data_IF_857256344526
#
_entry.id   IF_857256344526
#
_cell.length_a   1.000
_cell.length_b   1.000
_cell.length_c   1.000
_cell.angle_alpha   90.00
_cell.angle_beta   90.00
_cell.angle_gamma   90.00
#
_symmetry.space_group_name_H-M   'P 1'
#
loop_
_entity.id
_entity.type
_entity.pdbx_description
1 polymer ?
#
# COMPACT_ATOMS: atom_id res chain seq x y z
N UNK A 1 21.52 14.18 -4.94
CA UNK A 1 20.90 15.16 -4.89
C UNK A 1 19.32 14.25 -4.53
N UNK A 2 18.50 15.35 -3.88
CA UNK A 2 16.99 14.55 -3.44
C UNK A 2 16.15 13.99 -4.48
N UNK A 3 15.47 12.90 -4.53
CA UNK A 3 14.21 12.81 -5.30
C UNK A 3 13.07 13.46 -4.79
N UNK A 4 11.89 13.81 -5.55
CA UNK A 4 11.27 14.90 -5.18
C UNK A 4 10.78 13.95 -3.79
N UNK A 5 9.40 14.67 -3.09
CA UNK A 5 8.89 13.13 -2.16
C UNK A 5 7.61 12.98 -2.94
N UNK A 6 7.54 11.75 -2.97
CA UNK A 6 6.51 10.85 -3.66
C UNK A 6 5.35 10.60 -2.32
N UNK A 7 3.83 9.91 -2.66
CA UNK A 7 3.53 9.57 -1.75
C UNK A 7 3.61 7.99 -2.14
N UNK A 8 3.58 7.05 -0.74
CA UNK A 8 3.68 5.65 -1.52
C UNK A 8 2.74 5.07 -0.35
N UNK A 9 2.17 3.66 -0.88
CA UNK A 9 1.27 2.98 -0.06
C UNK A 9 2.45 2.14 1.30
N UNK A 10 1.94 2.20 2.60
CA UNK A 10 2.44 1.60 3.35
C UNK A 10 2.74 -0.14 3.51
N UNK A 11 4.38 -0.39 3.76
CA UNK A 11 4.03 -2.02 3.78
C UNK A 11 6.21 -1.77 3.70
N UNK A 12 6.22 -3.33 3.44
CA UNK A 12 7.82 -3.12 4.01
C UNK A 12 8.30 -4.86 3.24
N UNK A 13 9.45 -5.51 3.57
CA UNK A 13 10.05 -6.74 3.19
C UNK A 13 9.82 -7.66 3.82
N UNK A 14 8.87 -8.53 3.14
CA UNK A 14 9.06 -9.63 3.80
C UNK A 14 10.09 -10.24 4.71
N UNK A 15 10.20 -10.96 5.67
CA UNK A 15 11.23 -11.66 6.32
C UNK A 15 11.08 -12.87 6.31
N UNK A 16 12.38 -13.90 6.87
CA UNK A 16 12.12 -15.48 6.92
C UNK A 16 10.95 -15.84 7.60
N UNK A 17 10.56 -16.97 7.32
CA UNK A 17 9.25 -17.56 8.33
C UNK A 17 7.72 -16.73 8.33
N UNK A 18 7.75 -15.34 7.96
CA UNK A 18 6.56 -14.96 7.84
C UNK A 18 6.04 -14.63 5.83
N UNK A 19 4.68 -14.60 6.23
CA UNK A 19 3.91 -14.71 4.94
C UNK A 19 3.50 -13.30 4.32
N UNK A 20 3.46 -13.19 3.10
CA UNK A 20 3.19 -11.68 2.87
C UNK A 20 1.89 -10.69 3.98
N UNK A 21 1.14 -11.21 4.13
CA UNK A 21 0.10 -10.72 5.39
C UNK A 21 0.81 -10.13 6.42
N UNK A 22 1.19 -11.78 7.07
CA UNK A 22 1.79 -11.17 8.10
C UNK A 22 2.86 -10.16 8.46
N UNK A 23 3.63 -9.96 6.93
CA UNK A 23 4.69 -8.74 6.73
C UNK A 23 3.92 -7.77 6.88
N UNK A 24 2.76 -7.37 6.28
CA UNK A 24 2.33 -6.51 5.99
C UNK A 24 1.54 -5.47 7.72
N UNK A 25 1.03 -6.44 8.36
CA UNK A 25 0.40 -6.45 9.13
C UNK A 25 1.74 -5.92 10.81
N UNK A 26 2.94 -6.38 10.37
CA UNK A 26 3.95 -6.03 11.57
C UNK A 26 4.29 -4.83 11.03
N UNK A 27 4.80 -4.65 9.41
CA UNK A 27 5.04 -3.33 8.97
C UNK A 27 4.17 -1.92 9.48
N UNK A 28 3.27 -2.18 9.16
CA UNK A 28 1.75 -1.24 9.31
C UNK A 28 1.53 -0.50 10.74
N UNK A 29 2.10 -1.91 11.94
CA UNK A 29 2.54 -1.85 13.68
C UNK A 29 3.51 -1.07 13.48
N UNK A 30 4.82 -1.66 13.21
CA UNK A 30 5.93 -0.84 13.72
C UNK A 30 5.91 0.58 13.03
N UNK A 31 5.50 1.00 11.42
CA UNK A 31 5.58 2.55 10.84
C UNK A 31 4.22 2.96 11.33
N UNK A 32 3.47 3.41 11.63
CA UNK A 32 2.25 3.71 11.65
C UNK A 32 1.12 3.50 13.20
N UNK A 33 1.65 2.35 13.78
CA UNK A 33 1.33 2.27 14.94
C UNK A 33 -0.61 1.42 15.16
N UNK A 34 -0.76 1.30 13.90
CA UNK A 34 -2.66 0.78 13.97
C UNK A 34 -2.35 -0.91 14.01
N UNK A 35 -3.08 -1.21 14.35
CA UNK A 35 -3.78 -2.70 13.78
C UNK A 35 -4.73 -2.75 12.51
N UNK A 36 -4.41 -3.76 11.67
CA UNK A 36 -5.29 -3.52 10.06
C UNK A 36 -5.81 -5.18 10.07
N UNK A 37 -6.65 -5.43 9.71
CA UNK A 37 -6.89 -7.01 9.25
C UNK A 37 -7.20 -6.72 7.39
N UNK A 38 -6.45 -7.86 6.82
CA UNK A 38 -5.87 -8.18 5.95
C UNK A 38 -7.56 -9.10 5.22
N UNK A 39 -8.37 -8.19 4.41
CA UNK A 39 -9.45 -8.80 3.50
C UNK A 39 -9.20 -9.19 2.06
N UNK A 40 -8.55 -8.75 1.41
CA UNK A 40 -8.66 -9.19 -0.10
C UNK A 40 -7.08 -9.44 -0.72
N UNK A 41 -6.47 -9.82 -1.42
CA UNK A 41 -5.01 -10.23 -1.52
C UNK A 41 -5.50 -9.36 -3.46
N UNK A 42 -4.53 -8.67 -3.68
CA UNK A 42 -4.57 -8.73 -5.27
C UNK A 42 -3.40 -8.91 -6.04
N UNK A 43 -3.41 -8.57 -7.31
CA UNK A 43 -2.42 -9.21 -8.40
C UNK A 43 -1.03 -8.52 -7.75
N UNK A 44 -0.16 -9.50 -7.69
CA UNK A 44 1.14 -9.09 -7.90
C UNK A 44 1.82 -8.08 -8.59
N UNK A 45 2.83 -7.04 -8.84
CA UNK A 45 3.38 -6.66 -9.06
C UNK A 45 5.06 -6.51 -9.14
N UNK A 46 5.77 -6.22 -10.58
CA UNK A 46 7.00 -6.51 -10.54
C UNK A 46 7.12 -5.05 -11.01
N UNK A 47 8.54 -4.29 -10.27
CA UNK A 47 8.74 -3.09 -10.32
C UNK A 47 10.36 -3.18 -10.66
N UNK A 48 10.86 -2.48 -11.75
CA UNK A 48 12.47 -2.71 -12.11
C UNK A 48 12.56 -1.35 -11.32
N UNK A 49 14.11 -0.99 -10.56
CA UNK A 49 14.22 -0.18 -10.49
C UNK A 49 15.81 0.03 -10.80
N UNK A 50 16.09 0.15 -12.55
CA UNK A 50 16.91 0.04 -12.77
C UNK A 50 17.62 -1.32 -12.73
N UNK A 51 18.79 -1.53 -13.88
CA UNK A 51 18.83 -2.94 -15.01
C UNK A 51 19.39 -4.14 -13.74
N UNK A 52 19.51 -3.70 -12.59
CA UNK A 52 19.88 -4.89 -12.24
C UNK A 52 19.21 -5.10 -10.80
N UNK A 53 17.69 -4.78 -10.33
CA UNK A 53 17.10 -4.80 -9.30
C UNK A 53 15.63 -4.75 -9.53
N UNK A 54 15.09 -6.07 -9.14
CA UNK A 54 13.54 -6.26 -9.31
C UNK A 54 12.82 -6.04 -7.93
N UNK A 55 11.75 -5.46 -7.94
CA UNK A 55 10.93 -6.15 -6.31
C UNK A 55 9.79 -6.31 -6.75
N UNK A 56 9.05 -7.47 -6.29
CA UNK A 56 7.98 -7.86 -6.09
C UNK A 56 6.86 -7.28 -5.36
N UNK A 57 5.50 -6.57 -5.79
CA UNK A 57 5.07 -5.87 -4.94
C UNK A 57 3.75 -6.70 -5.00
N UNK A 58 3.32 -7.02 -3.46
CA UNK A 58 2.26 -7.79 -3.35
C UNK A 58 1.35 -7.04 -2.06
N UNK A 59 0.10 -6.49 -3.26
CA UNK A 59 -0.87 -5.68 -2.56
C UNK A 59 -1.93 -6.76 -1.92
N UNK A 60 -2.20 -5.85 -0.87
CA UNK A 60 -3.25 -6.97 -0.22
C UNK A 60 -4.82 -5.36 0.73
N UNK A 61 -5.79 -5.47 0.11
CA UNK A 61 -6.89 -4.87 0.68
C UNK A 61 -7.10 -5.30 2.69
N UNK A 62 -7.00 -4.23 3.16
CA UNK A 62 -7.15 -4.33 4.36
C UNK A 62 -8.09 -3.13 5.02
N UNK A 63 -8.66 -3.81 6.40
CA UNK A 63 -9.44 -2.64 7.33
C UNK A 63 -8.91 -2.36 8.27
N UNK A 64 -8.88 -0.58 8.47
CA UNK A 64 -8.21 -0.69 10.07
C UNK A 64 -8.92 -0.72 11.24
N UNK A 65 -8.33 -1.63 12.10
CA UNK A 65 -8.98 -1.50 12.95
C UNK A 65 -9.13 -0.95 14.47
N UNK A 66 -7.93 -1.07 14.81
CA UNK A 66 -7.59 0.09 15.77
C UNK A 66 -6.30 1.11 16.15
N UNK A 67 -5.87 1.73 17.22
CA UNK A 67 -4.70 2.32 17.15
C UNK A 67 -4.98 3.92 16.87
N UNK A 68 -3.89 4.61 17.53
CA UNK A 68 -3.71 6.15 16.74
C UNK A 68 -2.34 6.00 16.21
N UNK A 69 -1.98 6.44 14.93
CA UNK A 69 -1.58 6.40 14.33
C UNK A 69 0.02 7.48 14.79
N UNK A 70 0.86 6.91 14.67
CA UNK A 70 1.91 7.46 15.45
C UNK A 70 2.97 7.47 14.36
N UNK A 71 3.75 8.25 13.57
CA UNK A 71 4.75 8.16 12.44
C UNK A 71 6.27 8.42 13.28
N UNK A 72 6.76 7.02 12.58
CA UNK A 72 7.97 6.85 13.34
C UNK A 72 9.00 6.89 12.20
N UNK A 73 8.71 6.45 11.18
CA UNK A 73 9.80 6.47 9.92
C UNK A 73 9.36 7.82 8.53
N UNK A 74 8.40 7.40 8.42
CA UNK A 74 7.53 8.26 7.49
C UNK A 74 7.67 9.89 7.74
N UNK A 75 7.67 10.83 6.85
CA UNK A 75 6.97 12.45 7.32
C UNK A 75 5.99 12.74 7.03
N UNK A 76 5.06 12.13 6.48
CA UNK A 76 3.32 12.73 6.84
C UNK A 76 2.80 11.13 6.28
N UNK A 77 1.32 11.38 6.57
CA UNK A 77 0.18 10.58 6.25
C UNK A 77 -0.97 11.11 5.53
N UNK A 78 -2.05 10.61 5.39
CA UNK A 78 -3.08 11.27 4.96
C UNK A 78 -3.75 10.09 4.66
N UNK A 79 -5.54 10.31 5.30
CA UNK A 79 -6.83 9.59 4.67
C UNK A 79 -7.42 9.79 3.31
N UNK A 80 -7.87 9.46 2.15
CA UNK A 80 -8.06 9.93 1.45
C UNK A 80 -9.36 9.26 0.83
N UNK A 81 -9.84 9.53 0.24
CA UNK A 81 -11.59 9.26 -0.57
C UNK A 81 -10.84 8.43 -1.65
N UNK A 82 -11.51 7.12 -2.27
CA UNK A 82 -11.29 6.46 -3.06
C UNK A 82 -11.25 7.20 -4.52
N UNK A 83 -12.36 8.16 -4.23
CA UNK A 83 -11.92 8.83 -5.51
C UNK A 83 -11.12 9.88 -5.85
N UNK A 84 -11.08 10.21 -4.68
CA UNK A 84 -9.63 11.31 -4.54
C UNK A 84 -8.16 10.85 -4.84
N UNK A 85 -8.22 9.71 -4.84
CA UNK A 85 -6.71 8.41 -4.63
C UNK A 85 -5.83 9.53 -5.93
N UNK A 86 -6.46 9.74 -7.05
CA UNK A 86 -5.25 10.03 -8.37
C UNK A 86 -4.75 11.69 -8.23
N UNK A 87 -5.39 12.43 -7.03
CA UNK A 87 -4.96 13.60 -6.91
C UNK A 87 -3.34 13.06 -6.23
N UNK A 88 -2.90 11.89 -5.68
CA UNK A 88 -1.50 11.94 -5.16
C UNK A 88 -1.11 11.57 -5.92
N UNK A 89 0.41 12.28 -5.97
CA UNK A 89 1.84 12.09 -6.48
C UNK A 89 2.56 11.17 -6.00
N UNK A 90 1.96 10.10 -6.52
CA UNK A 90 2.36 8.31 -6.45
C UNK A 90 3.81 8.35 -6.49
N UNK A 91 4.44 7.30 -6.30
CA UNK A 91 5.55 6.53 -6.16
C UNK A 91 5.44 6.05 -7.50
N UNK A 92 6.51 5.76 -8.26
CA UNK A 92 6.16 4.68 -9.76
C UNK A 92 5.54 3.36 -9.50
N UNK A 93 6.46 2.77 -8.41
CA UNK A 93 6.12 1.45 -8.13
C UNK A 93 4.43 1.53 -7.72
N UNK A 94 3.70 2.35 -6.89
CA UNK A 94 2.75 1.95 -6.15
C UNK A 94 1.36 2.10 -7.34
N UNK A 95 1.48 2.97 -8.74
CA UNK A 95 0.99 3.46 -9.72
C UNK A 95 0.02 2.79 -10.24
N UNK A 96 0.30 1.17 -10.50
CA UNK A 96 -0.33 0.51 -11.25
C UNK A 96 -1.34 -0.80 -10.67
N UNK A 97 -0.38 0.00 -8.86
CA UNK A 97 -1.34 -0.82 -7.68
C UNK A 97 -2.76 0.33 -7.58
N UNK A 98 -2.68 1.06 -7.29
CA UNK A 98 -3.81 2.35 -7.18
C UNK A 98 -4.75 2.07 -8.40
N UNK A 99 -3.73 2.17 -9.82
CA UNK A 99 -5.07 1.76 -11.09
C UNK A 99 -5.69 0.34 -10.46
N UNK A 100 -5.18 -0.90 -10.15
CA UNK A 100 -5.93 -1.61 -10.46
C UNK A 100 -6.73 -1.65 -9.37
N UNK A 101 -6.73 -0.96 -8.27
CA UNK A 101 -7.91 -1.18 -6.80
C UNK A 101 -8.93 0.05 -7.31
N UNK A 102 -8.39 1.03 -7.87
CA UNK A 102 -9.77 1.54 -8.26
C UNK A 102 -10.36 0.74 -9.37
N UNK A 103 -9.69 0.13 -10.51
CA UNK A 103 -11.01 -0.62 -11.36
C UNK A 103 -11.80 -1.65 -10.50
N UNK A 104 -10.74 -2.28 -9.36
CA UNK A 104 -11.42 -3.03 -8.73
C UNK A 104 -12.73 -2.39 -8.37
N UNK A 105 -12.32 -1.67 -7.30
CA UNK A 105 -13.26 -0.63 -6.55
C UNK A 105 -14.68 -0.10 -7.53
N UNK A 106 -14.43 0.44 -8.26
CA UNK A 106 -15.50 0.78 -9.42
C UNK A 106 -16.29 -0.59 -10.16
N UNK A 107 -15.47 -1.66 -10.30
CA UNK A 107 -16.79 -2.64 -10.53
C UNK A 107 -17.32 -3.45 -9.67
N UNK A 108 -16.83 -3.50 -8.16
CA UNK A 108 -17.41 -3.45 -6.92
C UNK A 108 -18.86 -2.71 -7.01
N UNK A 109 -18.57 -1.50 -7.01
CA UNK A 109 -20.00 -0.62 -6.48
C UNK A 109 -20.36 -0.25 -7.88
N UNK A 110 -20.42 -0.97 -9.13
CA UNK A 110 -21.61 -0.80 -9.95
C UNK A 110 -22.10 -2.12 -10.19
N UNK A 111 -21.82 -2.62 -9.56
CA UNK A 111 -22.47 -4.10 -9.38
C UNK A 111 -23.01 -4.25 -7.89
N UNK A 112 -23.44 -3.09 -7.30
CA UNK A 112 -24.29 -2.95 -5.95
C UNK A 112 -25.66 -1.77 -6.46
N UNK A 113 -26.47 -2.26 -6.61
CA UNK A 113 -27.90 -1.57 -6.64
C UNK A 113 -28.74 -1.50 -5.79
#
# INVERSE_FOLDING_TARGET
>A
MDLPLKWELPGGKIEENESAAECLKREIWEELNIEIEVIESFESNIHEYGPAKKIELIPFLCCYKKGDIILKEHKNYCWKETENLTELDWAAADIPIVQDFLQWYSQKTNHNY
#
